data_IF_335314089367
#
_entry.id   IF_335314089367
#
_cell.length_a   1.000
_cell.length_b   1.000
_cell.length_c   1.000
_cell.angle_alpha   90.00
_cell.angle_beta   90.00
_cell.angle_gamma   90.00
#
_symmetry.space_group_name_H-M   'P 1'
#
loop_
_entity.id
_entity.type
_entity.pdbx_description
1 polymer ?
#
# COMPACT_ATOMS: atom_id res chain seq x y z
N UNK A 1 21.64 -11.01 11.47
CA UNK A 1 20.59 -10.08 10.77
C UNK A 1 19.88 -10.40 9.57
N UNK A 2 19.95 -11.63 8.60
CA UNK A 2 18.88 -11.94 7.94
C UNK A 2 17.22 -11.81 8.31
N UNK A 3 16.82 -12.38 9.95
CA UNK A 3 15.58 -12.02 9.86
C UNK A 3 14.57 -10.53 9.69
N UNK A 4 15.30 -9.83 10.32
CA UNK A 4 15.01 -8.07 10.73
C UNK A 4 14.48 -7.36 9.08
N UNK A 5 15.07 -7.89 8.36
CA UNK A 5 14.56 -7.18 6.79
C UNK A 5 13.40 -7.96 6.34
N UNK A 6 13.52 -9.08 6.40
CA UNK A 6 12.50 -10.10 5.86
C UNK A 6 10.68 -9.74 7.14
N UNK A 7 10.98 -9.70 7.97
CA UNK A 7 10.38 -9.12 8.98
C UNK A 7 9.60 -7.50 8.46
N UNK A 8 10.45 -6.31 8.14
CA UNK A 8 10.66 -5.66 7.94
C UNK A 8 9.32 -5.38 6.32
N UNK A 9 9.48 -6.38 5.98
CA UNK A 9 8.87 -6.59 4.42
C UNK A 9 7.65 -7.22 4.74
N UNK A 10 7.07 -8.04 6.19
CA UNK A 10 6.00 -8.71 6.36
C UNK A 10 5.30 -7.66 6.86
N UNK A 11 5.93 -6.66 7.53
CA UNK A 11 5.45 -5.63 9.06
C UNK A 11 4.85 -4.38 7.70
N UNK A 12 5.47 -4.19 6.53
CA UNK A 12 4.98 -3.48 5.92
C UNK A 12 3.88 -3.62 5.08
N UNK A 13 3.54 -5.14 4.98
CA UNK A 13 2.69 -5.36 3.95
C UNK A 13 1.06 -5.36 4.87
N UNK A 14 1.25 -5.72 6.35
CA UNK A 14 0.47 -5.56 7.17
C UNK A 14 0.35 -4.21 7.62
N UNK A 15 0.67 -3.23 7.43
CA UNK A 15 0.99 -1.64 7.81
C UNK A 15 -0.19 -1.11 6.43
N UNK A 16 0.02 -2.00 5.28
CA UNK A 16 -0.90 -1.50 3.93
C UNK A 16 -2.08 -1.91 4.08
N UNK A 17 -2.71 -3.23 4.67
CA UNK A 17 -3.85 -3.81 4.82
C UNK A 17 -4.63 -2.93 6.14
N UNK A 18 -3.70 -3.02 6.90
CA UNK A 18 -4.28 -2.09 8.43
C UNK A 18 -4.90 -0.60 7.86
N UNK A 19 -3.83 0.20 7.14
CA UNK A 19 -4.47 1.43 6.90
C UNK A 19 -5.80 1.37 5.91
N UNK A 20 -5.25 0.42 5.00
CA UNK A 20 -6.45 0.43 4.01
C UNK A 20 -7.94 -0.11 4.56
N UNK A 21 -7.92 -1.23 5.69
CA UNK A 21 -9.23 -1.79 6.13
C UNK A 21 -9.69 -0.25 6.93
N UNK A 22 -8.85 0.14 7.35
CA UNK A 22 -9.26 1.44 8.48
C UNK A 22 -10.03 2.22 7.77
N UNK A 23 -9.29 2.67 6.44
CA UNK A 23 -10.10 3.42 5.79
C UNK A 23 -11.36 2.84 5.32
N UNK A 24 -12.07 1.70 4.64
CA UNK A 24 -12.95 1.15 4.32
C UNK A 24 -14.34 1.10 5.78
N UNK A 25 -13.57 1.02 6.52
CA UNK A 25 -14.54 1.43 7.69
C UNK A 25 -14.96 2.46 8.60
N UNK A 26 -14.53 3.88 7.67
CA UNK A 26 -14.24 5.05 8.53
C UNK A 26 -13.65 5.65 9.06
N UNK A 27 -12.25 5.21 9.49
CA UNK A 27 -11.41 5.36 10.06
C UNK A 27 -10.04 6.05 9.19
N UNK A 28 -10.35 6.59 7.64
CA UNK A 28 -9.65 6.91 6.89
C UNK A 28 -9.06 8.42 7.21
N UNK A 29 -8.39 9.06 6.70
CA UNK A 29 -7.66 10.39 6.81
C UNK A 29 -9.07 11.50 6.15
N UNK A 30 -9.19 12.30 6.83
CA UNK A 30 -10.26 13.10 6.04
C UNK A 30 -9.69 13.64 4.97
N UNK A 31 -10.51 14.01 3.71
CA UNK A 31 -10.01 15.48 2.85
C UNK A 31 -10.17 16.58 3.68
N UNK A 32 -9.02 17.38 2.97
CA UNK A 32 -8.54 17.27 1.66
C UNK A 32 -6.76 16.63 1.39
N UNK A 33 -6.71 15.91 2.44
CA UNK A 33 -4.90 15.04 2.42
C UNK A 33 -5.41 14.01 0.91
N UNK A 34 -4.43 14.14 0.62
CA UNK A 34 -4.09 13.15 -1.00
C UNK A 34 -3.89 11.94 -0.21
N UNK A 35 -4.86 10.98 0.22
CA UNK A 35 -4.50 9.55 0.68
C UNK A 35 -5.31 8.45 -0.36
N UNK A 36 -4.24 7.80 -0.89
CA UNK A 36 -4.56 6.65 -2.33
C UNK A 36 -6.07 5.51 -1.59
N UNK A 37 -5.27 5.14 -0.13
CA UNK A 37 -7.14 4.38 0.17
C UNK A 37 -7.77 5.34 0.19
N UNK A 38 -7.92 6.56 0.53
CA UNK A 38 -9.20 7.01 0.77
C UNK A 38 -9.97 7.20 -0.55
N UNK A 39 -8.99 7.87 -1.62
CA UNK A 39 -9.39 7.83 -2.78
C UNK A 39 -10.36 6.82 -3.27
N UNK A 40 -9.83 5.20 -3.22
CA UNK A 40 -10.53 3.99 -3.38
C UNK A 40 -11.77 3.77 -2.89
N UNK A 41 -11.86 3.97 -1.41
CA UNK A 41 -12.67 3.81 -0.23
C UNK A 41 -14.04 4.86 -1.27
N UNK A 42 -13.71 6.02 -1.54
CA UNK A 42 -14.50 7.43 -1.82
C UNK A 42 -15.29 6.93 -3.16
N UNK A 43 -14.66 6.08 -4.03
CA UNK A 43 -15.05 5.90 -5.26
C UNK A 43 -15.23 4.66 -5.64
N UNK A 44 -14.96 3.45 -4.73
CA UNK A 44 -15.83 2.28 -4.67
C UNK A 44 -17.11 2.10 -4.96
N UNK A 45 -17.70 2.87 -4.39
CA UNK A 45 -19.14 3.02 -5.06
C UNK A 45 -19.87 3.32 -6.26
N UNK A 46 -18.69 4.04 -7.31
CA UNK A 46 -18.67 4.37 -8.19
C UNK A 46 -18.11 3.93 -9.66
N UNK A 47 -17.36 2.61 -9.12
CA UNK A 47 -16.71 2.14 -9.76
C UNK A 47 -16.94 1.95 -11.59
N UNK A 48 -18.62 1.33 -11.95
CA UNK A 48 -19.55 1.34 -13.06
C UNK A 48 -19.07 2.53 -13.92
N UNK A 49 -18.88 3.71 -13.49
CA UNK A 49 -18.71 5.15 -13.95
C UNK A 49 -17.39 5.18 -14.03
N UNK A 50 -16.61 5.33 -13.11
CA UNK A 50 -15.32 6.24 -12.87
C UNK A 50 -14.49 4.88 -12.05
N UNK A 51 -14.09 3.35 -12.98
CA UNK A 51 -13.44 2.28 -12.79
C UNK A 51 -11.90 3.21 -12.53
N UNK A 52 -11.35 4.06 -13.40
CA UNK A 52 -10.58 4.66 -12.94
C UNK A 52 -9.60 5.13 -11.90
N UNK A 53 -10.63 5.92 -11.20
CA UNK A 53 -10.27 6.60 -10.08
C UNK A 53 -10.05 5.80 -8.84
N UNK A 54 -10.28 4.33 -9.36
CA UNK A 54 -9.89 3.21 -7.92
C UNK A 54 -8.49 2.41 -8.51
N UNK A 55 -8.65 2.29 -10.35
CA UNK A 55 -7.48 1.38 -10.45
C UNK A 55 -6.45 2.29 -10.83
N UNK A 56 -6.42 3.47 -10.84
CA UNK A 56 -4.78 4.01 -10.71
C UNK A 56 -4.11 4.49 -9.34
N UNK A 57 -4.84 4.84 -7.77
CA UNK A 57 -4.57 4.59 -7.04
C UNK A 57 -4.34 3.36 -7.06
N UNK A 58 -5.26 2.51 -6.53
CA UNK A 58 -4.40 1.17 -6.61
C UNK A 58 -3.21 0.12 -7.20
N UNK A 59 -2.84 0.84 -8.65
CA UNK A 59 -2.17 0.33 -9.10
C UNK A 59 -0.94 1.02 -8.76
N UNK A 60 -0.77 2.50 -8.16
CA UNK A 60 0.52 3.10 -7.44
C UNK A 60 0.65 2.41 -6.44
N UNK A 61 -0.30 1.92 -4.80
CA UNK A 61 -0.15 1.23 -3.95
C UNK A 61 0.85 -0.20 -4.35
N UNK A 62 0.38 -0.84 -5.62
CA UNK A 62 0.67 -2.44 -6.08
C UNK A 62 2.23 -2.31 -6.18
N UNK A 63 2.83 -1.09 -6.94
CA UNK A 63 3.78 -1.09 -7.59
C UNK A 63 4.75 -0.43 -6.59
N UNK A 64 4.23 0.44 -5.46
CA UNK A 64 5.34 1.09 -4.27
C UNK A 64 5.74 -0.18 -3.68
N UNK A 65 4.88 -1.22 -3.17
CA UNK A 65 4.92 -2.08 -2.24
C UNK A 65 5.86 -3.19 -3.28
N UNK A 66 6.00 -3.75 -4.74
CA UNK A 66 6.98 -4.45 -5.22
C UNK A 66 8.09 -3.50 -5.03
N UNK A 67 8.19 -2.13 -5.30
CA UNK A 67 9.37 -1.45 -4.86
C UNK A 67 10.01 -1.71 -3.48
N UNK A 68 9.32 -1.60 -2.60
CA UNK A 68 9.80 -1.81 -1.32
C UNK A 68 10.50 -3.10 -0.83
N UNK A 69 9.85 -3.95 -1.54
CA UNK A 69 9.90 -5.73 -1.89
C UNK A 69 11.62 -5.80 -2.29
N UNK A 70 11.73 -5.23 -3.80
CA UNK A 70 12.78 -5.10 -4.61
C UNK A 70 13.81 -4.50 -3.66
N UNK A 71 13.75 -3.10 -3.25
CA UNK A 71 15.02 -2.62 -2.41
C UNK A 71 15.08 -3.57 -1.50
N UNK A 72 14.29 -3.78 -0.64
CA UNK A 72 14.37 -4.96 0.74
C UNK A 72 15.50 -6.16 -0.02
N UNK A 73 14.74 -6.53 -1.03
CA UNK A 73 15.72 -8.41 -1.36
C UNK A 73 17.13 -7.85 -2.28
N UNK A 74 17.26 -6.28 -2.59
CA UNK A 74 18.75 -6.09 -3.13
C UNK A 74 19.09 -5.56 -1.69
N UNK A 75 18.62 -5.02 -0.76
CA UNK A 75 19.28 -5.00 0.65
C UNK A 75 20.54 -5.84 1.15
N UNK A 76 19.15 -7.35 1.58
CA UNK A 76 19.43 -8.04 1.81
C UNK A 76 21.00 -8.86 1.30
N UNK A 77 20.59 -9.32 -0.27
CA UNK A 77 21.77 -9.56 -1.04
C UNK A 77 23.31 -8.63 -0.85
N UNK A 78 23.37 -7.45 -0.81
CA UNK A 78 24.21 -6.77 0.06
C UNK A 78 25.03 -7.29 1.29
N UNK A 79 23.73 -7.51 2.19
CA UNK A 79 24.21 -7.48 3.53
C UNK A 79 24.95 -9.01 3.66
N UNK A 80 24.32 -9.92 2.96
CA UNK A 80 24.65 -11.77 3.00
C UNK A 80 25.81 -11.71 2.34
N UNK A 81 27.08 -10.38 1.54
CA UNK A 81 27.82 -10.93 0.88
C UNK A 81 29.04 -10.22 1.92
#
# INVERSE_FOLDING_TARGET
>A
MPPILVEATIRLGYAIFAVATLTFIGFGLQPPSADWAVQIADNYPFLDQQWWTVLFPGMAIASLVVAVNLVSDSVQQVLER
#
